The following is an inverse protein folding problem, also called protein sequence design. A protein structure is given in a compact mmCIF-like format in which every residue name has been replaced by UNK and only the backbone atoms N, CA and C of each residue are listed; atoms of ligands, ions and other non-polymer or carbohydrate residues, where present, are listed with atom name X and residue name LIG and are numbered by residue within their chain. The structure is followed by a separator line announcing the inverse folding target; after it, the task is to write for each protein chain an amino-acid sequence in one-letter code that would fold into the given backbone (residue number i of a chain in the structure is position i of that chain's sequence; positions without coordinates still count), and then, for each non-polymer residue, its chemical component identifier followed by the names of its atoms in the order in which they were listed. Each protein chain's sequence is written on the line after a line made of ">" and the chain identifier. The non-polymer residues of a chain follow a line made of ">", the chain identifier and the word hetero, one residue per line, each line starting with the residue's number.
data_IF_409796683489
#
_entry.id   IF_409796683489
#
_cell.length_a   1.000
_cell.length_b   1.000
_cell.length_c   1.000
_cell.angle_alpha   90.00
_cell.angle_beta   90.00
_cell.angle_gamma   90.00
#
_symmetry.space_group_name_H-M   'P 1'
#
loop_
_entity.id
_entity.type
_entity.pdbx_description
1 polymer ?
#
# COMPACT_ATOMS: atom_id res chain seq x y z
N UNK A 1 34.61 19.14 18.26
CA UNK A 1 33.86 19.95 17.44
C UNK A 1 34.33 20.17 15.89
N UNK A 2 33.31 19.15 15.25
CA UNK A 2 34.21 19.41 13.45
C UNK A 2 32.76 20.02 13.27
N UNK A 3 33.23 21.45 12.80
CA UNK A 3 32.28 22.28 12.58
C UNK A 3 32.07 21.92 10.66
N UNK A 4 30.72 21.95 9.97
CA UNK A 4 30.05 21.29 8.88
C UNK A 4 30.79 22.50 8.14
N UNK A 5 31.36 21.64 7.08
CA UNK A 5 32.08 22.20 5.75
C UNK A 5 31.05 22.91 4.67
N UNK A 6 31.24 23.81 4.32
CA UNK A 6 29.73 23.65 3.17
C UNK A 6 30.24 22.34 1.84
N UNK A 7 31.17 22.08 1.60
CA UNK A 7 31.88 21.02 0.49
C UNK A 7 30.86 19.69 1.15
N UNK A 8 30.81 19.12 2.38
CA UNK A 8 30.22 18.09 2.73
C UNK A 8 28.88 18.02 2.79
N UNK A 9 28.37 19.26 2.86
CA UNK A 9 26.90 19.05 2.45
C UNK A 9 26.99 19.09 0.81
N UNK A 10 27.25 20.10 -0.07
CA UNK A 10 27.44 19.45 -1.47
C UNK A 10 27.85 18.35 -1.75
N UNK A 11 28.71 17.38 -0.94
CA UNK A 11 29.01 16.02 -1.43
C UNK A 11 27.56 15.22 -0.77
N UNK A 12 26.75 15.54 0.17
CA UNK A 12 25.83 15.02 0.84
C UNK A 12 24.61 14.77 -0.26
N UNK A 13 24.50 16.18 -0.79
CA UNK A 13 23.29 16.58 -1.23
C UNK A 13 24.00 15.75 -3.20
N UNK A 14 24.66 16.24 -3.21
CA UNK A 14 24.75 15.21 -4.71
C UNK A 14 24.74 13.37 -4.50
N UNK A 15 25.29 13.04 -3.87
CA UNK A 15 24.46 11.68 -2.89
C UNK A 15 23.10 11.34 -3.03
N UNK A 16 22.55 11.91 -2.21
CA UNK A 16 21.42 11.79 -2.73
C UNK A 16 20.70 11.90 -4.10
N UNK A 17 20.70 13.28 -4.59
CA UNK A 17 20.03 12.95 -5.83
C UNK A 17 20.74 12.37 -7.22
N UNK A 18 21.94 11.74 -6.71
CA UNK A 18 22.37 10.55 -7.59
C UNK A 18 22.11 9.23 -7.00
N UNK A 19 21.50 9.14 -6.25
CA UNK A 19 20.51 7.82 -5.37
C UNK A 19 19.46 8.43 -6.38
N UNK A 20 18.43 9.33 -5.70
CA UNK A 20 17.13 9.75 -7.02
C UNK A 20 17.18 9.22 -8.07
N UNK A 21 18.11 10.13 -8.88
CA UNK A 21 18.39 9.78 -10.35
C UNK A 21 18.35 8.27 -10.34
N UNK A 22 19.34 7.39 -9.77
CA UNK A 22 19.11 6.12 -10.01
C UNK A 22 17.89 4.97 -10.15
N UNK A 23 17.37 5.40 -8.50
CA UNK A 23 15.58 4.87 -8.74
C UNK A 23 14.62 5.29 -9.38
N UNK A 24 15.32 6.82 -10.08
CA UNK A 24 14.30 7.01 -11.41
C UNK A 24 14.22 6.51 -12.89
N UNK A 25 15.62 6.14 -12.72
CA UNK A 25 16.03 5.09 -14.47
C UNK A 25 15.64 3.78 -13.91
N UNK A 26 15.29 2.98 -12.43
CA UNK A 26 14.85 1.87 -11.98
C UNK A 26 13.28 2.16 -12.38
N UNK A 27 12.71 2.90 -11.81
CA UNK A 27 11.02 2.89 -12.12
C UNK A 27 10.93 3.02 -13.75
N UNK A 28 11.59 3.84 -14.42
CA UNK A 28 11.43 4.08 -15.95
C UNK A 28 11.69 2.63 -16.72
N UNK A 29 12.54 1.76 -16.47
CA UNK A 29 13.16 0.68 -16.78
C UNK A 29 11.69 -0.05 -16.76
N UNK A 30 11.59 -0.44 -15.12
CA UNK A 30 10.06 -1.17 -14.24
C UNK A 30 9.25 -1.24 -15.18
N UNK A 31 8.55 0.26 -16.08
CA UNK A 31 7.28 0.37 -16.45
C UNK A 31 7.48 -0.15 -18.32
N UNK A 32 8.88 -0.17 -18.48
CA UNK A 32 8.71 -0.14 -19.82
C UNK A 32 8.95 -1.65 -20.40
N UNK A 33 9.73 -2.83 -18.82
CA UNK A 33 9.19 -3.69 -19.23
C UNK A 33 7.87 -4.34 -18.50
N UNK A 34 7.46 -3.51 -18.10
CA UNK A 34 5.85 -3.62 -17.49
C UNK A 34 5.29 -4.77 -18.58
N UNK A 35 5.32 -4.61 -19.91
CA UNK A 35 4.57 -5.16 -20.61
C UNK A 35 4.60 -6.77 -21.22
N UNK A 36 6.23 -6.76 -21.07
CA UNK A 36 7.03 -8.25 -21.07
C UNK A 36 6.34 -8.85 -19.77
N UNK A 37 6.27 -8.80 -18.67
CA UNK A 37 5.69 -9.71 -17.22
C UNK A 37 4.14 -9.60 -17.71
N UNK A 38 3.19 -9.15 -18.54
CA UNK A 38 2.29 -9.90 -18.84
C UNK A 38 2.17 -10.36 -19.66
N UNK A 39 3.18 -10.95 -20.18
CA UNK A 39 3.37 -12.14 -21.73
C UNK A 39 3.61 -13.28 -20.66
N UNK A 40 3.86 -12.95 -19.56
CA UNK A 40 4.72 -14.23 -18.81
C UNK A 40 3.96 -14.09 -17.13
N UNK A 41 2.41 -13.97 -17.42
CA UNK A 41 1.22 -14.23 -16.57
C UNK A 41 1.59 -15.05 -15.26
N UNK A 42 2.19 -16.16 -15.15
CA UNK A 42 2.42 -17.24 -14.51
C UNK A 42 3.27 -16.33 -13.25
N UNK A 43 4.28 -15.64 -13.34
CA UNK A 43 5.35 -15.23 -12.75
C UNK A 43 4.38 -14.30 -11.76
N UNK A 44 3.58 -13.60 -12.58
CA UNK A 44 2.82 -11.61 -11.94
C UNK A 44 2.10 -12.93 -10.98
N UNK A 45 1.08 -13.98 -11.35
CA UNK A 45 -0.01 -14.58 -10.22
C UNK A 45 0.91 -14.94 -9.33
N UNK A 46 2.13 -15.25 -9.24
CA UNK A 46 2.59 -16.00 -8.05
C UNK A 46 3.26 -15.33 -7.25
N UNK A 47 3.30 -13.58 -7.77
CA UNK A 47 3.84 -12.96 -7.02
C UNK A 47 2.33 -12.28 -5.86
N UNK A 48 1.28 -12.39 -7.43
CA UNK A 48 0.30 -11.66 -5.76
C UNK A 48 -0.62 -12.60 -5.38
N UNK A 49 -0.29 -13.85 -5.71
CA UNK A 49 -0.68 -15.02 -4.64
C UNK A 49 0.61 -15.13 -3.45
N UNK A 50 1.48 -15.06 -3.55
CA UNK A 50 2.67 -14.51 -2.77
C UNK A 50 2.27 -13.30 -1.52
N UNK A 51 2.25 -12.40 -2.20
CA UNK A 51 1.99 -10.92 -1.63
C UNK A 51 0.86 -10.47 -1.09
N UNK A 52 -0.63 -11.04 -1.46
CA UNK A 52 -1.87 -10.89 -1.10
C UNK A 52 -2.49 -11.86 -0.27
N UNK A 53 -2.02 -13.46 -0.27
CA UNK A 53 -2.68 -14.47 0.75
C UNK A 53 -1.70 -14.29 1.82
N UNK A 54 -0.91 -14.31 1.95
CA UNK A 54 -0.01 -13.98 3.32
C UNK A 54 -0.37 -12.53 3.76
N UNK A 55 -0.67 -11.63 3.46
CA UNK A 55 -1.59 -10.12 4.43
C UNK A 55 -3.24 -10.74 4.23
N UNK A 56 -3.93 -11.36 4.33
CA UNK A 56 -4.96 -11.08 3.83
C UNK A 56 -5.25 -11.14 5.29
N UNK A 57 -4.84 -11.79 6.35
CA UNK A 57 -5.43 -12.09 7.22
C UNK A 57 -5.33 -11.16 8.51
N UNK A 58 -4.41 -10.30 8.13
CA UNK A 58 -3.64 -9.37 9.02
C UNK A 58 -4.79 -8.40 8.41
N UNK A 59 -4.92 -8.10 7.19
CA UNK A 59 -5.90 -6.87 6.49
C UNK A 59 -7.65 -7.09 6.90
N UNK A 60 -7.73 -8.48 6.64
CA UNK A 60 -9.38 -8.66 6.97
C UNK A 60 -9.40 -8.56 8.68
N UNK A 61 -8.57 -9.04 9.37
CA UNK A 61 -8.87 -8.43 10.88
C UNK A 61 -8.62 -7.05 11.27
N UNK A 62 -8.03 -7.02 10.62
CA UNK A 62 -7.41 -5.28 11.04
C UNK A 62 -8.48 -4.49 10.48
N UNK A 63 -9.22 -4.62 8.94
CA UNK A 63 -10.66 -3.72 7.89
C UNK A 63 -11.74 -4.17 9.36
N UNK A 64 -11.85 -5.44 10.05
CA UNK A 64 -12.99 -5.65 11.02
C UNK A 64 -12.79 -4.79 11.88
N UNK A 65 -11.85 -4.65 12.79
CA UNK A 65 -11.32 -3.69 13.85
C UNK A 65 -11.88 -2.37 13.33
N UNK A 66 -11.30 -1.82 12.48
CA UNK A 66 -11.44 -0.70 12.44
C UNK A 66 -12.54 -0.31 11.98
N UNK A 67 -13.69 -1.48 11.59
CA UNK A 67 -15.17 -1.05 11.03
C UNK A 67 -15.62 -1.01 12.73
N UNK A 68 -15.63 -1.80 13.47
CA UNK A 68 -16.34 -1.85 15.08
C UNK A 68 -15.97 -0.24 15.04
N UNK A 69 -14.88 0.11 15.32
CA UNK A 69 -14.49 1.08 16.06
C UNK A 69 -15.06 2.60 15.03
N UNK A 70 -15.46 2.58 13.57
CA UNK A 70 -15.69 3.76 13.14
C UNK A 70 -17.44 3.74 13.23
N UNK A 71 -18.31 2.67 13.68
CA UNK A 71 -19.18 2.03 13.71
C UNK A 71 -19.61 2.88 15.52
N UNK A 72 -18.69 2.61 16.54
CA UNK A 72 -19.01 3.11 17.45
C UNK A 72 -18.53 4.56 17.34
N UNK A 73 -18.06 4.94 17.36
CA UNK A 73 -17.37 6.61 16.65
C UNK A 73 -18.48 7.39 15.91
N UNK A 74 -18.92 6.95 14.95
CA UNK A 74 -20.14 7.48 14.04
C UNK A 74 -21.37 7.51 14.93
N UNK A 75 -22.04 6.30 15.58
CA UNK A 75 -22.95 6.29 16.15
C UNK A 75 -23.03 7.64 17.58
N UNK A 76 -21.53 7.77 17.95
CA UNK A 76 -22.02 8.45 19.43
C UNK A 76 -21.69 9.87 18.52
N UNK A 77 -21.43 10.10 17.73
CA UNK A 77 -21.49 11.52 16.91
C UNK A 77 -22.96 11.61 15.88
N UNK A 78 -23.63 10.88 15.33
CA UNK A 78 -24.98 11.13 14.92
C UNK A 78 -25.74 10.59 15.97
N UNK A 79 -25.52 10.31 17.17
CA UNK A 79 -26.71 10.34 18.03
C UNK A 79 -26.90 11.99 18.73
N UNK A 80 -25.80 12.81 18.56
CA UNK A 80 -25.65 13.89 19.20
C UNK A 80 -26.85 14.80 18.69
N UNK A 81 -26.51 14.31 17.17
CA UNK A 81 -27.57 15.23 15.93
C UNK A 81 -28.73 14.64 15.63
N UNK A 82 -29.44 13.37 16.34
CA UNK A 82 -30.37 12.45 16.22
C UNK A 82 -30.58 11.68 14.68
N UNK A 83 -29.71 11.90 14.50
CA UNK A 83 -29.35 10.86 12.81
C UNK A 83 -28.68 9.76 12.91
N UNK A 84 -29.39 8.91 13.90
CA UNK A 84 -28.22 7.57 13.95
C UNK A 84 -28.44 6.67 12.65
N UNK A 85 -29.64 6.86 11.65
CA UNK A 85 -30.03 6.32 10.83
C UNK A 85 -29.09 6.31 9.26
N UNK A 86 -28.46 7.47 10.03
CA UNK A 86 -27.17 7.67 8.75
C UNK A 86 -25.97 6.57 8.75
N UNK A 87 -25.39 5.96 9.85
CA UNK A 87 -24.40 5.39 10.16
C UNK A 87 -23.85 4.73 9.25
N UNK A 88 -24.82 3.44 8.60
CA UNK A 88 -24.00 3.12 7.46
C UNK A 88 -23.45 3.42 6.12
N UNK A 89 -24.14 5.04 5.74
CA UNK A 89 -23.15 6.11 5.09
C UNK A 89 -21.96 6.68 5.82
N UNK A 90 -22.07 6.83 6.48
CA UNK A 90 -20.89 7.16 7.43
C UNK A 90 -19.78 6.05 7.48
N UNK A 91 -19.71 5.06 7.57
CA UNK A 91 -19.06 3.62 7.91
C UNK A 91 -18.06 3.65 6.73
N UNK A 92 -19.18 3.43 5.69
CA UNK A 92 -18.93 2.96 4.14
C UNK A 92 -17.89 3.91 3.54
N UNK A 93 -18.49 5.26 3.65
CA UNK A 93 -17.64 6.23 3.00
C UNK A 93 -15.93 6.37 3.65
N UNK A 94 -16.53 6.99 5.11
CA UNK A 94 -15.03 6.61 5.95
C UNK A 94 -14.18 5.41 5.73
N UNK A 95 -14.37 4.40 5.06
CA UNK A 95 -13.67 3.14 4.94
C UNK A 95 -13.20 3.20 3.15
N UNK A 96 -14.52 3.32 2.64
CA UNK A 96 -14.24 3.10 0.69
C UNK A 96 -13.20 4.46 0.40
N UNK A 97 -13.70 5.47 1.14
CA UNK A 97 -12.77 6.79 0.50
C UNK A 97 -10.91 7.00 1.01
N UNK A 98 -11.43 6.82 2.49
CA UNK A 98 -9.60 7.13 3.05
C UNK A 98 -9.43 6.14 3.77
N UNK A 99 -9.83 5.58 4.93
CA UNK A 99 -9.23 4.47 5.92
C UNK A 99 -8.51 3.23 5.12
N UNK A 100 -9.83 2.75 4.30
CA UNK A 100 -9.32 1.47 3.65
C UNK A 100 -8.22 1.46 2.47
N UNK A 101 -7.91 2.58 1.62
CA UNK A 101 -6.81 2.39 0.96
C UNK A 101 -5.74 2.52 1.78
N UNK A 102 -5.65 3.59 3.22
CA UNK A 102 -4.57 4.26 3.43
C UNK A 102 -4.47 2.96 4.41
N UNK A 103 -4.73 2.64 5.33
CA UNK A 103 -4.16 1.18 6.75
C UNK A 103 -4.08 0.34 5.74
N UNK A 104 -4.67 -0.11 4.26
CA UNK A 104 -4.39 -1.18 3.96
C UNK A 104 -2.77 -1.23 3.59
N UNK A 105 -2.51 -0.26 2.79
CA UNK A 105 -1.13 0.48 2.29
C UNK A 105 -0.27 0.34 3.69
N UNK A 106 -0.70 0.77 5.15
CA UNK A 106 0.37 0.86 5.70
C UNK A 106 0.73 -0.29 6.47
N UNK A 107 -0.59 -1.29 6.21
CA UNK A 107 0.10 -2.71 6.46
C UNK A 107 0.53 -3.80 5.71
N UNK A 108 0.60 -3.24 3.91
CA UNK A 108 1.08 -3.54 3.01
C UNK A 108 2.57 -3.58 3.27
N UNK A 109 2.80 -2.50 3.30
CA UNK A 109 4.26 -1.83 3.79
C UNK A 109 4.91 -2.59 4.46
N UNK A 110 4.49 -2.64 5.56
CA UNK A 110 5.05 -3.30 6.97
C UNK A 110 5.27 -4.98 6.41
N UNK A 111 4.01 -5.28 6.36
CA UNK A 111 4.44 -6.94 5.86
C UNK A 111 5.06 -7.30 4.41
N UNK A 112 4.34 -6.92 3.42
CA UNK A 112 4.68 -7.68 2.18
C UNK A 112 6.07 -6.71 1.65
N UNK A 113 6.05 -5.25 2.18
CA UNK A 113 6.96 -4.35 1.52
C UNK A 113 8.34 -4.91 2.19
N UNK A 114 8.36 -5.25 3.68
CA UNK A 114 9.61 -5.89 4.21
C UNK A 114 9.83 -6.68 3.58
N UNK A 115 8.87 -8.04 3.55
CA UNK A 115 9.67 -9.21 2.44
C UNK A 115 10.06 -8.84 1.38
N UNK A 116 9.41 -8.45 -0.01
CA UNK A 116 10.09 -7.75 -0.89
C UNK A 116 11.65 -7.40 -0.76
N UNK A 117 11.54 -6.29 0.16
CA UNK A 117 12.98 -5.44 0.40
C UNK A 117 13.72 -7.15 1.16
N UNK A 118 13.39 -7.90 2.22
CA UNK A 118 13.99 -8.61 2.15
C UNK A 118 14.69 -9.87 1.42
N UNK A 119 13.75 -10.84 0.26
CA UNK A 119 14.50 -11.29 -0.49
C UNK A 119 15.04 -11.02 -1.94
N UNK A 120 14.79 -9.69 -2.03
CA UNK A 120 15.81 -9.11 -3.15
C UNK A 120 17.28 -8.32 -2.48
N UNK A 121 17.03 -7.94 -1.02
CA UNK A 121 18.26 -8.05 -0.79
C UNK A 121 19.54 -9.05 -0.10
N UNK A 122 18.19 -10.21 0.30
CA UNK A 122 19.18 -11.60 0.17
C UNK A 122 20.01 -12.05 -1.23
N UNK A 123 18.39 -12.28 -2.12
CA UNK A 123 19.40 -12.24 -3.67
C UNK A 123 20.58 -11.94 -3.53
N UNK A 124 20.73 -10.67 -3.31
CA UNK A 124 21.64 -9.33 -3.91
C UNK A 124 23.02 -10.01 -2.65
N UNK A 125 23.14 -10.18 -1.32
CA UNK A 125 24.12 -10.58 -0.63
C UNK A 125 24.55 -12.45 -1.06
N UNK A 126 23.83 -13.02 -1.52
CA UNK A 126 24.35 -14.20 -2.27
C UNK A 126 24.58 -13.99 -3.22
N UNK A 127 24.73 -12.77 -4.06
CA UNK A 127 25.49 -12.72 -5.75
C UNK A 127 24.60 -13.43 -6.46
N UNK A 128 23.41 -13.93 -5.73
CA UNK A 128 22.30 -14.16 -6.99
C UNK A 128 21.71 -13.67 -8.51
N UNK A 129 21.90 -11.77 -8.10
CA UNK A 129 21.33 -11.22 -8.89
C UNK A 129 23.02 -11.13 -10.15
N UNK A 130 23.64 -10.75 -9.03
CA UNK A 130 25.30 -11.03 -10.19
C UNK A 130 25.77 -12.08 -11.25
N UNK A 131 25.34 -13.10 -10.96
CA UNK A 131 25.69 -14.53 -11.00
C UNK A 131 24.62 -14.65 -12.23
N UNK A 132 22.96 -13.77 -12.49
CA UNK A 132 22.26 -14.23 -13.78
C UNK A 132 22.83 -13.32 -14.33
N UNK A 133 23.46 -12.12 -14.42
CA UNK A 133 24.12 -11.10 -15.25
C UNK A 133 25.26 -11.86 -15.91
N UNK A 134 25.75 -12.72 -14.83
CA UNK A 134 27.04 -13.44 -16.16
C UNK A 134 26.53 -14.26 -16.71
N UNK A 135 25.59 -15.04 -16.66
CA UNK A 135 24.32 -15.72 -17.39
C UNK A 135 23.83 -15.11 -18.73
N UNK A 136 24.03 -13.63 -18.21
CA UNK A 136 23.43 -12.80 -19.70
C UNK A 136 22.13 -12.59 -19.30
N UNK A 137 21.35 -12.97 -18.33
CA UNK A 137 19.99 -12.66 -17.93
C UNK A 137 19.66 -11.26 -16.99
N UNK A 138 18.95 -10.28 -17.66
CA UNK A 138 18.45 -9.25 -17.08
C UNK A 138 17.95 -9.46 -15.46
N UNK A 139 18.08 -9.03 -14.20
CA UNK A 139 17.62 -9.28 -13.38
C UNK A 139 16.78 -8.81 -12.86
N UNK A 140 16.71 -6.58 -13.43
CA UNK A 140 15.29 -6.40 -13.55
C UNK A 140 14.07 -7.18 -14.15
N UNK A 141 14.00 -7.51 -15.37
CA UNK A 141 13.21 -8.36 -16.26
C UNK A 141 13.16 -9.36 -15.28
N UNK A 142 13.60 -10.24 -14.98
CA UNK A 142 13.33 -11.47 -14.27
C UNK A 142 12.24 -11.83 -13.00
N UNK A 143 13.03 -10.69 -12.34
CA UNK A 143 12.73 -10.84 -10.71
C UNK A 143 11.89 -9.48 -10.36
N UNK A 144 12.29 -8.07 -10.77
CA UNK A 144 11.92 -6.77 -9.79
C UNK A 144 10.82 -6.69 -10.41
N UNK A 145 10.14 -6.86 -11.90
CA UNK A 145 9.39 -6.39 -12.71
C UNK A 145 8.34 -7.62 -12.33
N UNK A 146 8.21 -8.79 -12.25
CA UNK A 146 6.87 -9.53 -11.83
C UNK A 146 6.53 -9.46 -10.53
N UNK A 147 7.50 -8.77 -9.27
CA UNK A 147 7.38 -8.59 -8.02
C UNK A 147 6.76 -7.05 -7.91
N UNK A 148 7.16 -5.87 -8.46
CA UNK A 148 6.58 -5.02 -8.52
C UNK A 148 4.81 -5.16 -9.01
N UNK A 149 4.56 -5.48 -10.29
CA UNK A 149 3.58 -5.67 -10.75
C UNK A 149 2.13 -6.46 -9.53
N UNK A 150 3.14 -7.58 -8.98
CA UNK A 150 2.47 -8.12 -8.20
C UNK A 150 1.87 -7.50 -7.71
N UNK A 151 3.04 -7.09 -6.37
CA UNK A 151 2.45 -6.48 -5.40
C UNK A 151 1.36 -4.73 -5.93
N UNK A 152 1.25 -4.54 -7.36
CA UNK A 152 0.74 -2.99 -7.50
C UNK A 152 -0.71 -3.78 -7.83
N UNK A 153 -0.70 -5.20 -8.11
CA UNK A 153 -2.46 -5.47 -8.07
C UNK A 153 -2.83 -5.65 -7.22
N UNK A 154 -1.79 -6.70 -6.34
CA UNK A 154 -2.23 -7.55 -4.64
C UNK A 154 -3.01 -5.99 -3.85
N UNK A 155 -2.51 -4.83 -4.14
CA UNK A 155 -3.10 -3.79 -3.35
C UNK A 155 -4.56 -3.10 -3.14
N UNK A 156 -5.04 -3.02 -4.55
CA UNK A 156 -6.49 -2.75 -4.59
C UNK A 156 -7.29 -3.58 -4.58
N UNK A 157 -6.90 -5.06 -4.72
CA UNK A 157 -8.03 -6.29 -3.90
C UNK A 157 -7.82 -6.54 -2.62
N UNK A 158 -6.61 -6.37 -1.87
CA UNK A 158 -6.71 -6.29 -0.38
C UNK A 158 -7.21 -5.01 0.03
N UNK A 159 -7.21 -3.68 -0.15
CA UNK A 159 -8.07 -2.68 -0.02
C UNK A 159 -9.68 -3.29 -0.63
N UNK A 160 -10.31 -3.72 -1.35
CA UNK A 160 -11.53 -4.16 -1.38
C UNK A 160 -11.71 -5.18 -0.46
N UNK A 161 -10.77 -6.46 -0.11
CA UNK A 161 -11.00 -7.45 1.17
C UNK A 161 -11.48 -6.34 2.55
N UNK A 162 -10.20 -5.29 2.95
CA UNK A 162 -10.98 -4.53 4.14
C UNK A 162 -12.26 -3.83 4.12
N UNK A 163 -12.49 -2.70 2.78
CA UNK A 163 -13.22 -2.17 3.02
C UNK A 163 -14.64 -3.25 3.04
N UNK A 164 -14.25 -4.46 2.40
CA UNK A 164 -16.10 -5.81 2.58
C UNK A 164 -15.72 -5.54 4.21
N UNK A 165 -14.62 -6.59 4.92
CA UNK A 165 -14.67 -6.43 5.70
C UNK A 165 -15.06 -6.19 6.96
N UNK A 166 -14.62 -4.71 6.63
CA UNK A 166 -14.92 -3.58 7.78
C UNK A 166 -16.07 -2.91 7.34
N UNK A 167 -16.87 -2.74 6.48
CA UNK A 167 -18.62 -2.66 6.27
C UNK A 167 -19.22 -3.80 7.48
N UNK A 168 -19.11 -5.24 6.65
CA UNK A 168 -19.57 -6.15 8.18
C UNK A 168 -19.27 -5.61 9.42
N UNK A 169 -18.01 -5.71 10.27
CA UNK A 169 -17.62 -5.34 10.58
C UNK A 169 -18.68 -4.05 11.54
N UNK A 170 -18.80 -2.93 10.54
CA UNK A 170 -19.65 -1.57 10.85
C UNK A 170 -20.47 -1.84 11.32
N UNK A 171 -21.57 -2.75 10.66
CA UNK A 171 -23.08 -3.26 10.67
C UNK A 171 -23.05 -4.19 11.82
N UNK A 172 -22.20 -5.08 12.03
CA UNK A 172 -22.06 -6.07 13.37
C UNK A 172 -21.99 -5.17 14.69
N UNK A 173 -21.48 -3.95 14.94
CA UNK A 173 -21.61 -3.08 16.07
C UNK A 173 -22.82 -2.30 15.96
N UNK A 174 -22.91 -1.23 14.49
CA UNK A 174 -24.35 -0.58 14.73
C UNK A 174 -25.43 -1.35 14.50
N UNK A 175 -25.54 -2.70 13.90
CA UNK A 175 -26.75 -3.50 13.93
C UNK A 175 -27.01 -4.17 15.15
N UNK A 176 -26.09 -5.07 15.70
CA UNK A 176 -26.55 -6.05 16.48
C UNK A 176 -26.01 -5.50 17.96
N UNK A 177 -25.28 -4.82 17.99
CA UNK A 177 -24.60 -3.50 19.73
C UNK A 177 -25.16 -2.30 19.97
N UNK A 178 -25.16 -1.77 19.21
CA UNK A 178 -26.19 -0.55 18.88
C UNK A 178 -27.61 -0.44 18.90
N UNK A 179 -28.34 -1.38 18.05
CA UNK A 179 -29.47 -1.31 17.75
C UNK A 179 -30.02 -0.82 16.84
N UNK A 180 -29.04 -0.29 16.16
CA UNK A 180 -29.40 0.81 14.88
C UNK A 180 -30.29 -0.08 13.60
N UNK A 181 -31.52 0.21 13.39
CA UNK A 181 -31.92 -0.48 12.16
C UNK A 181 -31.43 -0.97 11.11
N UNK A 182 -30.97 -2.54 10.82
CA UNK A 182 -30.88 -2.89 9.40
C UNK A 182 -30.92 -2.18 8.34
N UNK A 183 -32.17 -2.43 8.35
CA UNK A 183 -32.91 -1.55 6.32
C UNK A 183 -32.07 -0.07 6.64
N UNK A 184 -32.46 0.74 7.38
CA UNK A 184 -31.61 2.04 7.51
C UNK A 184 -30.49 2.12 7.31
N UNK A 185 -29.58 0.82 7.80
CA UNK A 185 -27.90 1.09 7.79
C UNK A 185 -28.07 0.65 6.17
N UNK A 186 -28.33 -0.41 5.62
CA UNK A 186 -28.00 -0.73 4.47
C UNK A 186 -28.91 0.22 3.09
N UNK A 187 -30.11 0.83 3.68
CA UNK A 187 -30.64 1.87 3.06
C UNK A 187 -29.52 3.21 2.59
N UNK A 188 -29.14 3.55 3.61
CA UNK A 188 -28.28 4.65 4.08
C UNK A 188 -27.19 4.59 2.84
N UNK A 189 -26.26 3.65 2.97
CA UNK A 189 -25.28 3.12 1.97
C UNK A 189 -25.57 2.88 1.22
N UNK A 190 -26.84 2.18 0.24
CA UNK A 190 -27.01 2.08 -0.65
C UNK A 190 -27.51 3.50 -1.73
N UNK A 191 -28.80 4.06 -0.89
CA UNK A 191 -29.12 5.36 -1.64
C UNK A 191 -27.80 6.38 -1.87
N UNK A 192 -26.83 6.97 -1.17
CA UNK A 192 -25.95 7.78 -0.86
C UNK A 192 -24.32 7.31 -1.22
N UNK A 193 -24.00 5.87 -1.53
CA UNK A 193 -22.53 6.25 -1.99
C UNK A 193 -23.00 6.11 -3.44
N UNK A 194 -21.79 6.28 -4.08
CA UNK A 194 -21.52 6.53 -5.46
C UNK A 194 -20.60 5.70 -5.69
N UNK A 195 -20.97 4.26 -6.63
CA UNK A 195 -19.84 3.25 -6.55
C UNK A 195 -18.82 3.73 -7.78
N UNK A 196 -18.94 4.40 -8.88
CA UNK A 196 -18.13 5.67 -9.54
C UNK A 196 -17.16 6.34 -8.83
N UNK A 197 -17.79 7.32 -8.29
CA UNK A 197 -16.85 8.19 -7.41
C UNK A 197 -16.47 7.65 -6.79
N UNK A 198 -16.87 7.12 -4.91
CA UNK A 198 -16.68 6.55 -4.01
C UNK A 198 -15.70 5.30 -4.03
N UNK A 199 -16.17 4.55 -4.68
CA UNK A 199 -15.52 3.70 -4.95
C UNK A 199 -14.47 3.48 -5.96
N UNK A 200 -14.49 3.90 -7.16
CA UNK A 200 -13.55 4.19 -7.67
C UNK A 200 -12.17 5.32 -7.39
N UNK A 201 -12.79 6.54 -6.85
CA UNK A 201 -11.24 7.13 -6.05
C UNK A 201 -11.14 5.94 -5.02
N UNK A 202 -11.32 5.37 -4.54
CA UNK A 202 -10.92 4.07 -3.60
C UNK A 202 -9.99 3.68 -4.21
N UNK A 203 -10.62 2.59 -5.49
CA UNK A 203 -9.43 2.01 -6.28
C UNK A 203 -8.40 2.66 -7.04
N UNK A 204 -8.30 4.16 -7.19
CA UNK A 204 -7.18 4.83 -7.82
C UNK A 204 -5.97 4.89 -6.60
N UNK A 205 -6.72 5.64 -5.93
CA UNK A 205 -5.73 5.64 -4.88
C UNK A 205 -5.20 4.45 -4.43
N UNK A 206 -5.88 2.72 -3.70
CA UNK A 206 -4.94 1.92 -3.77
C UNK A 206 -4.33 1.46 -5.42
N UNK A 207 -4.26 1.31 -5.79
CA UNK A 207 -3.60 1.75 -6.94
C UNK A 207 -2.00 2.38 -6.82
N UNK A 208 -2.15 3.41 -6.63
CA UNK A 208 -1.40 4.31 -6.53
C UNK A 208 -0.42 4.67 -5.01
N UNK A 209 -1.29 3.64 -4.23
CA UNK A 209 -0.14 3.50 -3.17
C UNK A 209 0.47 2.31 -3.34
N UNK A 210 -0.21 1.25 -3.89
CA UNK A 210 0.54 0.03 -4.52
C UNK A 210 1.54 0.43 -5.40
N UNK A 211 1.23 1.11 -6.52
CA UNK A 211 2.44 1.24 -6.84
C UNK A 211 3.76 2.44 -5.95
N UNK A 212 3.66 3.18 -4.93
CA UNK A 212 4.89 3.81 -4.21
C UNK A 212 5.22 2.32 -3.37
N UNK A 213 4.54 2.20 -2.64
CA UNK A 213 4.77 0.64 -1.67
C UNK A 213 5.71 0.16 -2.66
N UNK A 214 5.74 -1.05 -3.48
CA UNK A 214 5.86 -1.84 -4.21
C UNK A 214 7.33 -1.47 -4.83
N UNK A 215 7.48 -0.42 -5.10
CA UNK A 215 8.17 0.51 -6.28
C UNK A 215 9.22 0.71 -5.18
N UNK A 216 8.98 1.00 -3.51
CA UNK A 216 9.86 1.46 -2.38
C UNK A 216 10.58 0.19 -1.67
N UNK A 217 9.82 -0.73 -1.98
CA UNK A 217 10.20 -1.79 -1.42
C UNK A 217 10.94 -2.76 -2.16
N UNK A 218 11.11 -2.75 -3.58
CA UNK A 218 11.65 -2.96 -4.63
C UNK A 218 13.32 -2.19 -4.84
N UNK A 219 13.28 -0.56 -4.51
CA UNK A 219 14.09 -0.12 -5.03
C UNK A 219 15.28 -0.19 -3.38
N UNK A 220 14.20 -0.43 -2.00
CA UNK A 220 15.44 -0.55 -0.97
C UNK A 220 16.28 -1.84 -0.75
N UNK A 221 14.72 -3.20 -1.38
CA UNK A 221 16.31 -4.43 -1.98
C UNK A 221 17.26 -4.47 -3.00
N UNK A 222 16.83 -3.89 -3.77
CA UNK A 222 18.43 -3.76 -4.88
C UNK A 222 19.37 -3.17 -4.42
N UNK A 223 19.00 -1.83 -3.88
CA UNK A 223 20.01 -0.73 -3.17
C UNK A 223 20.77 -1.80 -1.99
N UNK A 224 20.19 -2.48 -1.43
CA UNK A 224 20.89 -2.95 0.15
C UNK A 224 22.26 -3.31 -0.23
N UNK A 225 23.28 -3.03 1.15
CA UNK A 225 24.12 -3.54 0.79
C UNK A 225 24.22 -5.02 1.13
N UNK A 226 25.20 -6.09 0.64
CA UNK A 226 24.87 -7.36 0.38
C UNK A 226 25.55 -8.24 2.18
N UNK A 227 24.80 -7.62 3.00
CA UNK A 227 25.05 -8.13 4.33
C UNK A 227 23.89 -8.09 4.83
N UNK A 228 23.96 -9.10 5.87
CA UNK A 228 22.31 -9.68 6.86
C UNK A 228 22.43 -8.11 7.72
N UNK A 229 23.22 -6.99 7.78
CA UNK A 229 22.68 -5.55 8.62
C UNK A 229 22.00 -5.24 7.70
N UNK A 230 23.10 -5.21 6.77
CA UNK A 230 22.56 -4.31 5.09
C UNK A 230 20.94 -4.38 4.62
N UNK A 231 20.44 -5.40 4.72
CA UNK A 231 19.25 -6.52 4.79
C UNK A 231 18.66 -5.79 5.32
N UNK A 232 18.29 -6.04 6.58
CA UNK A 232 18.13 -5.19 7.63
C UNK A 232 17.46 -4.04 8.08
N UNK A 233 18.67 -3.05 7.44
CA UNK A 233 18.12 -1.53 7.80
C UNK A 233 17.30 -1.27 6.23
N UNK A 234 17.70 -2.01 5.32
CA UNK A 234 16.88 -1.66 4.04
C UNK A 234 15.69 -2.00 4.02
N UNK A 235 15.10 -3.33 4.96
CA UNK A 235 13.71 -3.55 5.65
C UNK A 235 12.97 -1.94 6.45
N UNK A 236 13.67 -1.80 6.97
CA UNK A 236 13.25 -1.01 8.28
C UNK A 236 13.03 0.45 7.39
N UNK A 237 14.17 0.72 6.46
CA UNK A 237 13.99 2.05 5.52
C UNK A 237 12.89 1.96 4.68
N UNK A 238 12.43 0.86 4.40
CA UNK A 238 11.46 0.63 3.46
C UNK A 238 9.72 0.84 3.91
N UNK A 239 10.04 0.66 5.33
CA UNK A 239 8.92 0.52 5.50
C UNK A 239 8.35 2.25 5.75
N UNK A 240 9.44 3.23 6.72
CA UNK A 240 9.44 4.43 6.49
C UNK A 240 9.25 5.47 5.60
N UNK A 241 9.58 4.78 4.63
CA UNK A 241 9.72 5.85 3.20
C UNK A 241 8.25 5.17 2.90
N UNK A 242 7.61 4.37 2.52
CA UNK A 242 6.89 3.73 1.89
C UNK A 242 5.40 4.43 2.71
N UNK A 243 5.69 4.37 4.09
CA UNK A 243 4.29 4.78 5.14
C UNK A 243 4.43 6.28 5.11
N UNK A 244 5.35 7.25 4.95
CA UNK A 244 5.55 8.64 4.88
C UNK A 244 5.30 8.39 3.59
N UNK A 245 5.33 7.95 2.40
CA UNK A 245 5.15 8.34 0.98
C UNK A 245 2.98 8.05 0.56
N UNK A 246 2.81 7.15 1.39
CA UNK A 246 1.82 7.06 1.27
C UNK A 246 0.84 8.07 1.44
N UNK A 247 1.12 8.23 3.39
CA UNK A 247 0.90 9.65 4.09
C UNK A 247 0.59 10.80 3.09
N UNK A 248 1.63 11.00 2.70
CA UNK A 248 1.54 12.20 1.77
C UNK A 248 0.88 11.91 0.56
N UNK A 249 1.05 11.09 -0.41
CA UNK A 249 0.49 10.67 -1.29
C UNK A 249 -1.65 10.66 -0.92
N UNK A 250 -1.57 10.25 0.16
CA UNK A 250 -2.99 10.30 0.52
C UNK A 250 -3.60 11.55 0.70
N UNK A 251 -2.72 12.46 0.84
CA UNK A 251 -3.23 14.18 1.43
C UNK A 251 -3.40 14.79 -0.20
N UNK A 252 -2.33 14.62 -1.32
CA UNK A 252 -2.17 15.13 -2.16
C UNK A 252 -3.75 14.46 -3.21
N UNK A 253 -3.54 13.18 -3.11
CA UNK A 253 -4.85 12.46 -3.76
C UNK A 253 -6.15 13.31 -3.58
N UNK A 254 -6.35 13.05 -2.07
CA UNK A 254 -7.53 13.72 -1.53
C UNK A 254 -8.05 14.90 -1.92
N UNK A 255 -6.90 15.73 -1.41
CA UNK A 255 -7.39 16.86 -2.12
C UNK A 255 -7.42 17.29 -3.83
N UNK A 256 -6.90 16.44 -4.43
CA UNK A 256 -7.43 16.74 -6.10
C UNK A 256 -8.34 16.10 -6.23
N UNK A 257 -9.25 14.80 -5.98
CA UNK A 257 -10.46 14.41 -5.72
C UNK A 257 -11.35 15.12 -5.45
N UNK A 258 -11.36 15.90 -3.98
CA UNK A 258 -12.63 15.87 -3.43
C UNK A 258 -12.47 17.83 -3.43
N UNK A 259 -11.44 18.73 -4.22
CA UNK A 259 -11.13 19.89 -4.32
C UNK A 259 -12.19 20.71 -5.37
N UNK A 260 -12.85 19.99 -6.01
CA UNK A 260 -13.33 20.43 -7.46
C UNK A 260 -15.24 19.92 -7.13
#
# INVERSE_FOLDING_TARGET
>A
MSWWRPSDVGFAVRGKLADIGQGAKLFWRMLQLGGEAFKRPGLVRDQVHFLGNYSLSIIAMSGLFVGFVLALQGYNILQLYGSTNALGLVVTLGLVRELGPVVTALLFAGRAGTSLTAEIGLMRAGEQLSAMEMMAVDPVRRILVPRFWGGVIAMPLLAAVFNAVGVIGGWMVGVLMLGVDSGAFWGAMQSSVDVWKDVGNGVVKSFVFGVAVTFVAVLQGYVAKPTPEGVSRATTRTVVIASLSVLGLDFLLTALMFSI
#
